data_IF_481830977485
#
_entry.id   IF_481830977485
#
_cell.length_a   1.000
_cell.length_b   1.000
_cell.length_c   1.000
_cell.angle_alpha   90.00
_cell.angle_beta   90.00
_cell.angle_gamma   90.00
#
_symmetry.space_group_name_H-M   'P 1'
#
loop_
_entity.id
_entity.type
_entity.pdbx_description
1 polymer ?
#
# COMPACT_ATOMS: atom_id res chain seq x y z
N UNK A 1 -38.44 5.48 -28.27
CA UNK A 1 -37.57 4.33 -27.63
C UNK A 1 -37.14 4.70 -26.59
N UNK A 2 -36.92 3.44 -25.53
CA UNK A 2 -36.55 3.24 -23.81
C UNK A 2 -34.90 4.05 -25.04
N UNK A 3 -34.38 5.06 -24.13
CA UNK A 3 -32.97 4.70 -23.74
C UNK A 3 -32.21 3.39 -23.27
N UNK A 4 -31.00 3.06 -24.02
CA UNK A 4 -30.32 2.08 -23.04
C UNK A 4 -29.34 2.56 -21.65
N UNK A 5 -30.60 2.52 -21.11
CA UNK A 5 -30.05 2.82 -19.71
C UNK A 5 -28.90 2.19 -18.91
N UNK A 6 -27.88 2.34 -18.10
CA UNK A 6 -26.85 1.95 -17.78
C UNK A 6 -27.63 0.68 -16.65
N UNK A 7 -29.21 1.51 -16.08
CA UNK A 7 -29.54 0.60 -14.94
C UNK A 7 -30.46 -1.21 -15.99
N UNK A 8 -30.35 -0.38 -17.06
CA UNK A 8 -31.71 -1.07 -18.02
C UNK A 8 -30.96 -3.09 -18.29
N UNK A 9 -29.24 -2.99 -17.87
CA UNK A 9 -28.70 -3.47 -17.87
C UNK A 9 -29.25 -5.13 -16.78
N UNK A 10 -28.81 -6.64 -17.35
CA UNK A 10 -28.25 -7.75 -16.33
C UNK A 10 -27.32 -7.52 -15.33
N UNK A 11 -27.82 -8.18 -14.06
CA UNK A 11 -27.01 -8.38 -12.85
C UNK A 11 -25.36 -8.56 -13.59
N UNK A 12 -25.86 -9.81 -14.55
CA UNK A 12 -24.13 -10.60 -14.74
C UNK A 12 -23.55 -9.67 -15.49
N UNK A 13 -23.91 -9.15 -16.64
CA UNK A 13 -23.33 -7.38 -17.34
C UNK A 13 -22.56 -6.87 -16.30
N UNK A 14 -23.66 -6.06 -15.35
CA UNK A 14 -23.17 -5.26 -14.52
C UNK A 14 -22.06 -5.74 -13.68
N UNK A 15 -21.91 -7.11 -13.17
CA UNK A 15 -20.60 -7.46 -12.79
C UNK A 15 -19.63 -8.04 -13.50
N UNK A 16 -19.60 -8.22 -14.48
CA UNK A 16 -18.51 -7.60 -15.57
C UNK A 16 -17.84 -6.35 -15.97
N UNK A 17 -18.66 -5.72 -15.96
CA UNK A 17 -18.37 -4.37 -15.52
C UNK A 17 -17.14 -3.70 -14.37
N UNK A 18 -18.24 -4.26 -13.43
CA UNK A 18 -17.27 -3.80 -12.22
C UNK A 18 -16.37 -4.59 -11.94
N UNK A 19 -15.77 -5.73 -12.61
CA UNK A 19 -14.58 -6.44 -13.02
C UNK A 19 -13.62 -6.11 -13.45
N UNK A 20 -13.99 -5.36 -14.60
CA UNK A 20 -13.51 -4.26 -15.50
C UNK A 20 -12.91 -2.62 -15.17
N UNK A 21 -13.12 -2.41 -14.21
CA UNK A 21 -12.90 -1.10 -13.67
C UNK A 21 -11.29 -1.13 -12.97
N UNK A 22 -10.94 0.27 -13.51
CA UNK A 22 -9.27 -0.22 -13.39
C UNK A 22 -8.95 0.34 -11.96
N UNK A 23 -9.48 0.94 -11.01
CA UNK A 23 -9.15 1.76 -9.59
C UNK A 23 -10.74 1.99 -8.66
N UNK A 24 -9.94 1.68 -7.48
CA UNK A 24 -11.11 1.73 -6.54
C UNK A 24 -11.72 3.17 -6.76
N UNK A 25 -11.54 4.28 -6.74
CA UNK A 25 -12.54 5.31 -6.96
C UNK A 25 -13.35 5.64 -8.62
N UNK A 26 -13.12 4.42 -9.12
CA UNK A 26 -14.23 4.22 -10.31
C UNK A 26 -15.33 3.73 -9.55
N UNK A 27 -14.60 2.60 -8.88
CA UNK A 27 -15.28 1.80 -8.45
C UNK A 27 -16.72 2.29 -7.61
N UNK A 28 -16.28 3.22 -6.83
CA UNK A 28 -17.07 3.66 -5.62
C UNK A 28 -17.57 4.43 -6.40
N UNK A 29 -17.09 5.65 -7.28
CA UNK A 29 -18.22 6.26 -7.98
C UNK A 29 -19.21 5.15 -8.92
N UNK A 30 -19.25 4.22 -9.60
CA UNK A 30 -20.08 3.60 -10.20
C UNK A 30 -21.15 2.73 -9.61
N UNK A 31 -20.99 3.09 -8.21
CA UNK A 31 -21.42 2.06 -7.00
C UNK A 31 -22.68 3.09 -6.53
N UNK A 32 -22.30 4.69 -6.41
CA UNK A 32 -23.00 5.27 -6.07
C UNK A 32 -23.75 5.88 -6.92
N UNK A 33 -23.67 6.14 -8.16
CA UNK A 33 -24.24 6.46 -9.44
C UNK A 33 -25.45 5.39 -10.01
N UNK A 34 -25.58 4.68 -9.59
CA UNK A 34 -26.77 3.62 -9.69
C UNK A 34 -27.23 2.27 -8.82
N UNK A 35 -28.36 2.79 -8.04
CA UNK A 35 -29.02 1.02 -7.18
C UNK A 35 -28.45 -0.05 -7.75
N UNK A 36 -29.09 -0.27 -9.27
CA UNK A 36 -28.69 -1.63 -9.95
C UNK A 36 -27.19 -2.13 -9.58
N UNK A 37 -25.89 -1.42 -9.83
CA UNK A 37 -24.37 -1.41 -9.57
C UNK A 37 -24.13 -1.69 -8.24
N UNK A 38 -25.32 -1.31 -7.08
CA UNK A 38 -25.20 -1.07 -5.78
C UNK A 38 -25.12 -2.74 -5.65
N UNK A 39 -26.33 -2.98 -6.32
CA UNK A 39 -26.75 -4.39 -5.76
C UNK A 39 -25.64 -5.72 -6.03
N UNK A 40 -25.06 -5.36 -7.56
CA UNK A 40 -24.29 -6.40 -8.15
C UNK A 40 -23.05 -6.40 -7.51
N UNK A 41 -22.18 -5.06 -7.15
CA UNK A 41 -21.66 -5.07 -6.09
C UNK A 41 -21.60 -5.69 -4.71
N UNK A 42 -22.68 -5.30 -4.15
CA UNK A 42 -22.90 -6.04 -2.79
C UNK A 42 -22.95 -7.79 -2.74
N UNK A 43 -23.13 -8.44 -4.24
CA UNK A 43 -23.11 -9.42 -4.38
C UNK A 43 -21.66 -10.01 -4.83
N UNK A 44 -20.85 -9.62 -4.96
CA UNK A 44 -19.13 -10.08 -5.07
C UNK A 44 -18.27 -9.46 -4.96
N UNK A 45 -18.84 -8.18 -3.73
CA UNK A 45 -17.92 -7.41 -3.25
C UNK A 45 -16.51 -8.07 -2.68
N UNK A 46 -16.36 -8.97 -1.91
CA UNK A 46 -15.17 -9.93 -1.39
C UNK A 46 -14.32 -10.14 -2.95
N UNK A 47 -15.07 -10.89 -3.93
CA UNK A 47 -14.24 -11.57 -5.05
C UNK A 47 -13.54 -9.84 -5.78
N UNK A 48 -14.54 -8.83 -5.96
CA UNK A 48 -14.37 -7.89 -6.69
C UNK A 48 -13.08 -7.25 -6.04
N UNK A 49 -12.66 -6.90 -4.88
CA UNK A 49 -12.42 -6.92 -3.79
C UNK A 49 -10.91 -7.66 -3.93
N UNK A 50 -10.68 -8.26 -3.28
CA UNK A 50 -9.95 -9.20 -3.84
C UNK A 50 -8.89 -9.37 -5.21
N UNK A 51 -9.91 -9.46 -6.28
CA UNK A 51 -9.50 -9.04 -7.87
C UNK A 51 -8.64 -7.65 -7.80
N UNK A 52 -9.12 -6.58 -7.26
CA UNK A 52 -9.03 -5.48 -7.80
C UNK A 52 -7.08 -5.11 -6.50
N UNK A 53 -7.32 -5.37 -5.79
CA UNK A 53 -6.31 -5.58 -4.36
C UNK A 53 -5.07 -6.15 -5.23
N UNK A 54 -5.25 -7.81 -6.09
CA UNK A 54 -4.55 -8.47 -7.00
C UNK A 54 -4.11 -7.75 -8.10
N UNK A 55 -4.70 -6.67 -8.97
CA UNK A 55 -4.24 -6.20 -9.61
C UNK A 55 -3.12 -5.06 -9.17
N UNK A 56 -3.51 -4.29 -8.33
CA UNK A 56 -3.25 -2.97 -8.05
C UNK A 56 -1.39 -3.66 -7.15
N UNK A 57 -1.41 -4.46 -6.98
CA UNK A 57 -0.25 -5.08 -6.17
C UNK A 57 0.66 -6.24 -7.59
N UNK A 58 -0.34 -6.58 -8.65
CA UNK A 58 0.52 -7.29 -9.65
C UNK A 58 1.71 -6.38 -10.03
N UNK A 59 2.81 -6.70 -10.11
CA UNK A 59 3.88 -6.01 -10.76
C UNK A 59 4.55 -5.13 -9.75
N UNK A 60 3.96 -4.00 -9.44
CA UNK A 60 3.64 -2.46 -9.08
C UNK A 60 3.79 -2.59 -7.57
N UNK A 61 3.83 -3.20 -6.79
CA UNK A 61 4.01 -3.03 -4.91
C UNK A 61 4.27 -4.59 -4.20
N UNK A 62 5.09 -4.75 -3.32
CA UNK A 62 5.29 -6.23 -2.80
C UNK A 62 3.78 -6.08 -1.99
N UNK A 63 2.17 -7.30 -1.94
CA UNK A 63 1.25 -7.26 -1.16
C UNK A 63 1.79 -7.26 0.39
N UNK A 64 3.21 -7.88 0.58
CA UNK A 64 3.43 -8.36 1.51
C UNK A 64 3.86 -6.75 2.26
N UNK A 65 4.38 -5.93 1.64
CA UNK A 65 4.99 -5.43 2.44
C UNK A 65 3.86 -4.41 3.10
N UNK A 66 2.61 -4.37 2.22
CA UNK A 66 0.98 -3.47 2.54
C UNK A 66 0.66 -4.39 3.83
N UNK A 67 0.18 -5.72 3.68
CA UNK A 67 0.12 -6.34 4.09
C UNK A 67 0.95 -6.25 5.85
N UNK A 68 1.69 -6.46 5.99
CA UNK A 68 2.80 -5.90 7.19
C UNK A 68 2.21 -4.75 7.67
N UNK A 69 2.16 -3.81 6.76
CA UNK A 69 2.21 -2.47 7.40
C UNK A 69 0.62 -2.52 8.00
N UNK A 70 0.14 -3.14 7.17
CA UNK A 70 -1.67 -3.12 8.40
C UNK A 70 -1.71 -4.22 9.68
N UNK A 71 -1.00 -5.40 9.30
CA UNK A 71 -1.18 -6.30 10.36
C UNK A 71 -0.30 -5.98 11.48
N UNK A 72 0.81 -5.15 11.91
CA UNK A 72 1.65 -4.73 12.75
C UNK A 72 0.75 -3.65 13.67
N UNK A 73 -0.58 -2.80 13.47
CA UNK A 73 -1.33 -2.07 13.85
C UNK A 73 -1.64 -2.90 14.76
N UNK A 74 -1.01 -2.39 15.82
CA UNK A 74 -1.86 -2.43 17.39
C UNK A 74 -0.61 -3.43 18.40
N UNK A 75 0.90 -3.91 17.32
CA UNK A 75 1.70 -4.61 17.64
C UNK A 75 2.64 -3.65 17.99
N UNK A 76 2.49 -3.34 19.58
CA UNK A 76 3.66 -2.87 19.86
C UNK A 76 4.73 -3.52 20.92
N UNK A 77 6.13 -3.40 20.27
CA UNK A 77 7.05 -3.76 20.85
C UNK A 77 7.51 -3.87 22.29
N UNK A 78 7.66 -2.68 22.99
CA UNK A 78 7.27 -2.45 24.28
C UNK A 78 6.56 -3.54 24.98
N UNK A 79 5.22 -4.16 24.70
CA UNK A 79 4.35 -4.71 25.60
C UNK A 79 4.41 -6.62 24.82
N UNK A 80 4.61 -6.13 23.43
CA UNK A 80 4.27 -7.68 22.69
C UNK A 80 5.06 -7.95 21.97
N UNK A 81 6.27 -8.01 22.41
CA UNK A 81 7.62 -8.35 21.48
C UNK A 81 7.62 -9.87 20.65
N UNK A 82 7.30 -10.87 21.45
CA UNK A 82 7.10 -12.18 20.76
C UNK A 82 6.39 -12.05 19.49
N UNK A 83 5.02 -11.36 19.55
CA UNK A 83 4.50 -11.15 18.25
C UNK A 83 4.55 -10.08 17.48
N UNK A 84 5.58 -8.85 17.80
CA UNK A 84 6.49 -8.19 17.08
C UNK A 84 7.56 -8.67 15.86
N UNK A 85 8.27 -9.65 16.89
CA UNK A 85 9.80 -10.79 16.24
C UNK A 85 8.97 -11.98 15.65
N UNK A 86 7.68 -12.34 15.52
CA UNK A 86 7.44 -13.51 14.99
C UNK A 86 6.53 -12.47 13.27
N UNK A 87 5.99 -11.44 13.59
CA UNK A 87 5.41 -10.52 12.65
C UNK A 87 7.19 -10.32 11.10
N UNK A 88 8.07 -9.71 11.97
CA UNK A 88 9.12 -9.10 11.73
C UNK A 88 9.61 -10.22 10.44
N UNK A 89 9.88 -11.50 11.69
CA UNK A 89 10.63 -12.78 10.72
C UNK A 89 9.41 -12.77 9.91
N UNK A 90 8.02 -13.16 9.64
CA UNK A 90 7.76 -13.88 8.78
C UNK A 90 7.35 -12.58 7.80
N UNK A 91 8.03 -11.37 7.74
CA UNK A 91 8.29 -10.40 6.85
C UNK A 91 9.46 -10.48 5.59
N UNK A 92 10.74 -10.72 6.83
CA UNK A 92 11.59 -11.09 6.71
C UNK A 92 12.10 -12.44 5.43
N UNK A 93 11.62 -13.26 6.04
CA UNK A 93 11.71 -14.73 5.39
C UNK A 93 10.41 -14.52 4.11
N UNK A 94 9.51 -13.66 3.73
CA UNK A 94 8.58 -13.92 2.62
C UNK A 94 9.22 -14.07 1.34
N UNK A 95 10.60 -13.96 1.05
CA UNK A 95 10.97 -14.84 -0.13
C UNK A 95 10.87 -16.16 -0.37
N UNK A 96 11.43 -16.68 0.65
CA UNK A 96 11.83 -17.92 0.81
C UNK A 96 10.39 -18.97 1.25
N UNK A 97 9.49 -17.98 1.84
CA UNK A 97 8.04 -18.70 2.19
C UNK A 97 7.11 -18.82 0.54
N UNK A 98 7.66 -17.64 -0.13
CA UNK A 98 6.90 -17.39 -1.50
C UNK A 98 7.45 -18.82 -2.24
N UNK A 99 9.37 -18.98 -2.23
CA UNK A 99 9.50 -20.32 -3.04
C UNK A 99 8.88 -21.44 -2.44
N UNK A 100 8.75 -21.79 -1.12
CA UNK A 100 8.08 -23.13 -0.96
C UNK A 100 6.93 -22.91 -0.93
N UNK A 101 5.76 -22.18 -1.39
CA UNK A 101 4.49 -22.09 -1.33
C UNK A 101 4.37 -22.64 -2.94
N UNK A 102 5.55 -22.70 -3.52
CA UNK A 102 4.85 -23.13 -5.21
C UNK A 102 5.16 -24.77 -4.77
N UNK A 103 5.90 -25.08 -4.16
CA UNK A 103 6.11 -26.51 -3.69
C UNK A 103 4.53 -27.70 -2.77
N UNK A 104 4.21 -26.49 -1.81
CA UNK A 104 3.15 -26.72 -0.94
C UNK A 104 2.07 -25.68 -0.79
N UNK A 105 0.76 -25.91 -0.58
CA UNK A 105 -0.16 -25.25 -0.79
C UNK A 105 -1.03 -24.39 0.04
N UNK A 106 0.01 -24.49 1.24
CA UNK A 106 -0.64 -23.87 2.82
C UNK A 106 -0.48 -22.85 3.87
N UNK A 107 0.31 -21.89 2.67
CA UNK A 107 0.47 -20.62 3.59
C UNK A 107 -0.54 -19.45 3.04
N UNK A 108 -1.29 -18.84 3.74
CA UNK A 108 -2.17 -18.01 3.42
C UNK A 108 -1.67 -16.76 3.88
N UNK A 109 -0.48 -16.40 4.58
CA UNK A 109 0.26 -15.49 5.25
C UNK A 109 0.45 -14.11 4.38
N UNK A 110 0.52 -14.36 3.20
CA UNK A 110 0.82 -13.37 2.33
C UNK A 110 -0.43 -12.70 1.20
N UNK A 111 -1.40 -13.38 1.85
CA UNK A 111 -3.00 -12.80 1.24
C UNK A 111 -3.71 -12.26 2.13
N UNK A 112 -4.31 -11.86 1.63
CA UNK A 112 -5.34 -10.79 2.46
C UNK A 112 -6.50 -12.10 2.88
N UNK A 113 -7.05 -12.00 3.94
CA UNK A 113 -7.58 -13.37 4.94
C UNK A 113 -9.12 -12.82 5.00
N UNK A 114 -9.52 -11.48 4.40
CA UNK A 114 -10.72 -10.93 5.06
C UNK A 114 -11.17 -9.82 4.68
N UNK A 115 -12.36 -9.44 3.80
CA UNK A 115 -12.82 -8.60 3.46
C UNK A 115 -12.81 -6.86 4.46
N UNK A 116 -12.17 -7.30 5.91
CA UNK A 116 -12.08 -5.90 6.59
C UNK A 116 -10.69 -5.53 5.99
N UNK A 117 -9.41 -6.84 5.99
CA UNK A 117 -8.29 -6.55 5.40
C UNK A 117 -7.57 -5.78 4.05
N UNK A 118 -9.18 -6.61 3.13
CA UNK A 118 -8.96 -5.69 1.98
C UNK A 118 -9.46 -4.56 2.36
N UNK A 119 -10.42 -3.88 2.54
CA UNK A 119 -10.85 -2.23 2.99
C UNK A 119 -9.79 -1.95 3.63
N UNK A 120 -9.04 -2.30 4.58
CA UNK A 120 -7.74 -1.52 5.45
C UNK A 120 -6.76 -1.25 4.27
N UNK A 121 -6.48 -2.25 3.06
CA UNK A 121 -5.38 -2.11 2.16
C UNK A 121 -5.59 -1.27 1.03
N UNK A 122 -6.76 -0.83 0.76
CA UNK A 122 -7.66 0.27 -0.18
C UNK A 122 -7.37 1.48 0.20
N UNK A 123 -7.98 2.09 1.56
CA UNK A 123 -7.56 2.69 2.35
C UNK A 123 -6.36 3.25 2.73
N UNK A 124 -5.25 2.08 3.31
CA UNK A 124 -3.74 2.55 3.24
C UNK A 124 -3.42 2.89 1.68
N UNK A 125 -3.22 2.32 0.73
CA UNK A 125 -2.72 2.58 -0.22
C UNK A 125 -3.35 4.30 -1.11
N UNK A 126 -4.92 4.42 -0.66
CA UNK A 126 -5.51 5.51 -1.23
C UNK A 126 -4.82 6.98 -0.02
N UNK A 127 -4.53 6.44 1.21
CA UNK A 127 -3.65 7.39 1.98
C UNK A 127 -2.35 7.75 0.93
N UNK A 128 -1.63 6.69 0.80
CA UNK A 128 -0.28 6.77 0.44
C UNK A 128 0.02 7.41 -0.99
N UNK A 129 -0.69 7.27 -1.90
CA UNK A 129 -0.71 7.86 -3.12
C UNK A 129 -1.40 9.31 -3.09
N UNK A 130 -1.92 9.81 -1.87
CA UNK A 130 -1.82 11.27 -1.69
C UNK A 130 -0.75 12.20 -1.26
N UNK A 131 -0.03 10.90 -0.35
CA UNK A 131 1.17 11.63 0.04
C UNK A 131 2.18 11.56 -1.15
N UNK A 132 2.23 10.50 -1.89
CA UNK A 132 3.27 10.61 -3.50
C UNK A 132 2.52 11.61 -4.31
N UNK A 133 1.77 12.06 -4.86
CA UNK A 133 1.44 12.91 -5.27
C UNK A 133 1.42 14.34 -4.60
N UNK A 134 0.84 14.47 -3.63
CA UNK A 134 1.57 16.05 -2.43
C UNK A 134 3.37 15.98 -2.70
N UNK A 135 4.50 14.88 -2.41
CA UNK A 135 5.84 14.62 -2.61
C UNK A 135 6.07 15.04 -3.94
N UNK A 136 5.38 14.33 -5.31
CA UNK A 136 5.14 15.24 -6.29
C UNK A 136 5.77 16.63 -6.73
N UNK A 137 4.32 17.23 -6.17
CA UNK A 137 4.43 19.00 -6.06
C UNK A 137 5.28 19.51 -5.41
N UNK A 138 5.74 19.02 -3.70
CA UNK A 138 6.26 19.46 -2.75
C UNK A 138 7.34 19.49 -2.43
N UNK A 139 8.04 18.50 -3.11
CA UNK A 139 9.20 18.02 -2.93
C UNK A 139 10.25 19.23 -2.53
N UNK A 140 10.60 18.15 -1.15
CA UNK A 140 11.74 19.54 -0.40
C UNK A 140 13.12 19.71 -1.08
N UNK A 141 13.51 20.61 -1.20
CA UNK A 141 14.60 21.05 -2.12
C UNK A 141 15.88 20.75 -1.48
N UNK A 142 16.41 19.92 -2.20
CA UNK A 142 18.24 19.40 -1.86
C UNK A 142 18.73 20.91 -1.78
N UNK A 143 19.80 21.37 -0.62
CA UNK A 143 20.82 22.39 -0.21
C UNK A 143 21.51 22.60 -1.34
N UNK A 144 22.18 21.85 -2.24
CA UNK A 144 22.79 22.23 -3.63
C UNK A 144 22.27 23.24 -4.78
N UNK A 145 20.61 22.96 -4.65
CA UNK A 145 19.72 23.24 -5.86
C UNK A 145 19.37 24.49 -5.63
N UNK A 146 19.91 26.39 -5.94
CA UNK A 146 18.56 27.66 -5.75
C UNK A 146 17.39 27.31 -5.73
N UNK A 147 16.79 28.38 -5.00
CA UNK A 147 15.32 28.26 -4.67
C UNK A 147 14.89 28.36 -5.86
N UNK A 148 15.41 29.17 -7.01
CA UNK A 148 14.09 30.12 -7.64
C UNK A 148 14.19 28.69 -9.16
N UNK A 149 15.48 27.72 -9.05
CA UNK A 149 15.68 26.56 -10.01
C UNK A 149 14.39 25.38 -10.15
N UNK A 150 14.42 25.29 -8.24
CA UNK A 150 13.43 24.38 -7.69
C UNK A 150 12.02 24.63 -8.11
N UNK A 151 12.26 25.49 -7.38
CA UNK A 151 10.04 26.26 -7.61
C UNK A 151 9.71 26.14 -9.32
N UNK A 152 10.45 27.04 -10.02
CA UNK A 152 10.43 26.84 -11.59
C UNK A 152 10.17 26.18 -12.70
N UNK A 153 11.34 25.42 -12.66
CA UNK A 153 12.32 24.36 -13.36
C UNK A 153 12.31 22.93 -13.41
N UNK A 154 11.73 22.83 -11.96
CA UNK A 154 11.72 20.79 -11.79
C UNK A 154 10.73 20.46 -10.62
N UNK A 155 10.35 21.78 -10.01
CA UNK A 155 8.52 21.29 -9.57
C UNK A 155 7.70 21.26 -10.95
N UNK A 156 7.09 20.72 -10.85
CA UNK A 156 6.22 19.25 -10.39
C UNK A 156 6.94 17.92 -11.19
N UNK A 157 7.56 17.20 -9.41
CA UNK A 157 8.53 15.99 -10.42
C UNK A 157 7.63 15.08 -11.07
N UNK A 158 8.30 14.82 -12.11
CA UNK A 158 7.96 13.42 -12.75
C UNK A 158 8.10 12.56 -12.39
N UNK A 159 8.01 11.53 -11.59
CA UNK A 159 8.42 10.04 -11.12
C UNK A 159 8.00 9.62 -12.00
N UNK A 160 8.58 8.45 -12.09
CA UNK A 160 9.38 7.43 -13.25
C UNK A 160 8.51 6.01 -12.17
N UNK A 161 7.90 5.07 -12.96
CA UNK A 161 7.11 3.81 -12.45
C UNK A 161 8.03 3.44 -11.19
N UNK A 162 9.18 3.48 -11.53
CA UNK A 162 10.32 2.43 -10.25
C UNK A 162 10.35 3.77 -9.39
N UNK A 163 10.36 4.67 -9.42
CA UNK A 163 10.55 6.41 -7.89
C UNK A 163 9.22 5.77 -7.22
N UNK A 164 8.06 5.98 -8.14
CA UNK A 164 6.96 5.96 -7.01
C UNK A 164 6.92 4.71 -6.23
N UNK A 165 6.96 3.44 -6.97
CA UNK A 165 7.28 2.07 -6.02
C UNK A 165 8.18 2.19 -4.99
N UNK A 166 9.36 2.66 -5.41
CA UNK A 166 10.22 3.12 -3.69
C UNK A 166 9.52 4.34 -2.74
N UNK A 167 8.68 5.14 -3.12
CA UNK A 167 8.39 6.17 -2.26
C UNK A 167 7.20 5.29 -1.53
N UNK A 168 6.42 4.19 -2.04
CA UNK A 168 5.32 3.84 -1.73
C UNK A 168 5.98 2.61 -0.88
N UNK A 169 6.97 1.81 -1.33
CA UNK A 169 7.94 0.70 -0.34
C UNK A 169 8.08 1.50 1.06
N UNK A 170 8.93 2.40 0.81
CA UNK A 170 9.56 3.26 1.95
C UNK A 170 8.46 3.69 3.26
N UNK A 171 7.25 4.39 2.52
CA UNK A 171 6.17 4.46 3.44
C UNK A 171 5.45 2.97 3.71
N UNK A 172 5.17 2.44 3.06
CA UNK A 172 4.63 0.81 3.92
C UNK A 172 5.79 0.21 5.23
N UNK A 173 6.81 0.45 5.01
CA UNK A 173 7.58 0.16 5.93
C UNK A 173 7.70 0.88 7.05
N UNK A 174 7.71 2.32 6.90
CA UNK A 174 7.65 3.83 7.76
C UNK A 174 6.35 3.32 8.70
N UNK A 175 5.56 3.14 8.01
CA UNK A 175 4.27 2.45 8.66
C UNK A 175 4.39 1.54 10.03
N UNK A 176 5.11 0.20 9.06
CA UNK A 176 5.12 -0.87 9.64
C UNK A 176 5.68 -0.65 11.39
N UNK A 177 7.78 0.22 10.85
CA UNK A 177 8.47 0.75 11.99
C UNK A 177 7.81 1.78 13.39
N UNK A 178 6.61 2.58 12.69
CA UNK A 178 5.96 3.47 13.46
C UNK A 178 4.48 2.59 14.53
N UNK A 179 4.12 1.42 13.90
CA UNK A 179 3.53 0.54 14.33
C UNK A 179 4.21 -0.35 15.24
N UNK A 180 5.45 -0.97 15.36
CA UNK A 180 5.99 -1.81 16.00
C UNK A 180 6.67 -1.04 16.76
N UNK A 181 7.75 -0.16 16.68
CA UNK A 181 8.52 0.64 17.60
C UNK A 181 7.93 2.03 18.11
N UNK A 182 7.51 2.75 17.84
CA UNK A 182 6.72 4.00 17.96
C UNK A 182 7.07 5.08 17.46
N UNK A 183 7.31 6.29 17.57
CA UNK A 183 7.51 7.64 16.78
C UNK A 183 9.69 6.94 16.21
N UNK A 184 9.21 6.89 14.89
CA UNK A 184 10.67 6.93 14.10
C UNK A 184 11.61 7.87 14.57
N UNK A 185 11.50 8.34 14.70
CA UNK A 185 12.48 10.05 15.52
C UNK A 185 12.75 9.48 16.47
N UNK A 186 12.38 9.18 17.69
CA UNK A 186 12.14 8.93 19.00
C UNK A 186 12.67 7.16 19.70
N UNK A 187 12.77 6.41 18.41
CA UNK A 187 12.97 4.99 18.22
C UNK A 187 14.02 4.66 19.25
N UNK A 188 14.11 3.88 20.10
CA UNK A 188 15.57 3.17 20.42
C UNK A 188 16.70 2.39 19.35
N UNK A 189 17.61 2.60 18.85
CA UNK A 189 17.94 2.72 17.28
C UNK A 189 18.81 1.50 17.37
N UNK A 190 18.86 0.37 19.06
CA UNK A 190 19.36 -0.63 18.48
C UNK A 190 18.68 -1.74 18.38
N UNK A 191 17.54 -1.55 18.96
CA UNK A 191 16.71 -2.64 18.97
C UNK A 191 15.85 -2.70 17.37
N UNK A 192 15.61 -1.59 16.65
CA UNK A 192 14.78 -1.65 15.80
C UNK A 192 15.73 -1.33 14.36
N UNK A 193 17.36 -1.28 14.93
CA UNK A 193 18.37 -1.35 13.89
C UNK A 193 18.79 -2.89 13.81
N UNK A 194 18.64 -3.54 15.37
CA UNK A 194 18.97 -4.80 14.68
C UNK A 194 17.88 -5.56 14.34
N UNK A 195 16.16 -6.23 14.74
CA UNK A 195 15.15 -6.40 13.92
C UNK A 195 14.69 -5.92 12.87
N UNK A 196 14.72 -4.32 12.59
CA UNK A 196 14.32 -3.77 11.05
C UNK A 196 15.17 -3.62 10.31
N UNK A 197 15.82 -2.39 10.73
CA UNK A 197 16.83 -1.81 9.77
C UNK A 197 18.22 -3.11 9.32
N UNK A 198 18.89 -3.84 10.02
CA UNK A 198 19.92 -5.05 9.59
C UNK A 198 19.17 -5.84 9.27
N UNK A 199 17.92 -6.31 8.75
CA UNK A 199 17.66 -6.98 7.40
C UNK A 199 16.97 -6.69 5.85
N UNK A 200 17.55 -5.39 5.96
CA UNK A 200 17.31 -4.65 4.94
C UNK A 200 18.78 -3.93 4.28
N UNK A 201 18.76 -4.14 3.24
CA UNK A 201 20.10 -3.43 2.44
C UNK A 201 20.40 -1.98 2.36
N UNK A 202 21.84 -1.28 2.54
CA UNK A 202 22.01 0.24 3.01
C UNK A 202 20.77 1.45 1.95
N UNK A 203 20.66 0.77 0.43
CA UNK A 203 19.56 1.52 -0.34
C UNK A 203 18.11 1.73 0.31
N UNK A 204 17.85 0.68 0.75
CA UNK A 204 16.37 0.59 1.31
C UNK A 204 16.57 2.00 2.57
N UNK A 205 17.58 1.65 3.37
CA UNK A 205 17.29 2.93 4.51
C UNK A 205 17.19 4.32 4.01
N UNK A 206 18.27 4.70 2.87
CA UNK A 206 17.91 6.05 2.52
C UNK A 206 16.67 6.00 1.58
N UNK A 207 16.12 5.46 0.61
CA UNK A 207 14.84 5.63 0.78
C UNK A 207 13.98 5.98 1.86
N UNK A 208 14.09 5.15 3.08
CA UNK A 208 13.03 5.37 4.01
C UNK A 208 13.38 6.60 4.65
N UNK A 209 14.40 7.12 4.88
CA UNK A 209 14.98 8.49 5.31
C UNK A 209 14.47 9.92 4.44
N UNK A 210 14.46 9.42 3.15
CA UNK A 210 13.82 10.33 2.42
C UNK A 210 13.04 10.75 2.81
N UNK A 211 12.12 10.03 2.34
CA UNK A 211 10.67 9.82 2.54
C UNK A 211 9.83 10.67 4.13
N UNK A 212 10.83 9.96 5.24
CA UNK A 212 10.65 10.64 6.34
C UNK A 212 10.86 11.73 6.78
N UNK A 213 11.83 12.24 6.07
CA UNK A 213 12.82 13.98 5.32
C UNK A 213 11.42 14.75 5.12
N UNK A 214 10.62 14.16 4.17
CA UNK A 214 9.70 15.04 3.62
C UNK A 214 8.44 15.05 4.63
N UNK A 215 8.22 13.71 5.50
CA UNK A 215 7.35 14.20 6.40
C UNK A 215 7.63 14.47 7.60
N UNK A 216 8.97 15.29 8.29
CA UNK A 216 9.19 15.93 8.69
C UNK A 216 8.82 17.50 8.57
N UNK A 217 9.24 17.75 7.04
CA UNK A 217 9.55 19.01 6.70
C UNK A 217 8.50 20.07 6.44
#
# INVERSE_FOLDING_TARGET
MAEPTLEGLPTELKILILFRVPDGDTLESLVLASPGYYQAYLAVRQELLEYLVKQQYSGFLDLAEALTAIRSKGVNFTFQRENAIALLDSWRRRDEIREQKNQTSSNRLHEPSSLEELIKLFRLHKMLRFFLEDYSINAPRPPWIQPVQWENNILPLHLSFSEKRRFLRAMYRLQTLKNIFGDPVQCSMEQAYKLFYGTMPLWEHEEMGSVLGYLLA
#
